data_IF_619598872457
#
_entry.id   IF_619598872457
#
_cell.length_a   1.000
_cell.length_b   1.000
_cell.length_c   1.000
_cell.angle_alpha   90.00
_cell.angle_beta   90.00
_cell.angle_gamma   90.00
#
_symmetry.space_group_name_H-M   'P 1'
#
loop_
_entity.id
_entity.type
_entity.pdbx_description
1 polymer ?
#
# COMPACT_ATOMS: atom_id res chain seq x y z
N UNK A 1 -0.93 -55.14 13.66
CA UNK A 1 -2.65 -53.91 12.72
C UNK A 1 -1.43 -53.20 12.73
N UNK A 2 -1.11 -53.12 11.50
CA UNK A 2 -0.72 -51.30 11.19
C UNK A 2 -1.70 -50.31 10.91
N UNK A 3 -1.39 -49.26 11.51
CA UNK A 3 -2.27 -48.11 11.61
C UNK A 3 -1.42 -47.66 10.14
N UNK A 4 -1.24 -47.76 9.27
CA UNK A 4 -0.52 -46.09 8.48
C UNK A 4 -1.95 -45.40 8.77
N UNK A 5 -0.57 -44.59 9.60
CA UNK A 5 -0.95 -43.03 9.95
C UNK A 5 -0.74 -42.65 8.55
N UNK A 6 -2.04 -42.22 7.63
CA UNK A 6 -1.42 -41.50 6.54
C UNK A 6 -1.31 -39.81 7.36
N UNK A 7 -0.06 -39.66 7.70
CA UNK A 7 -0.58 -38.26 8.07
C UNK A 7 -0.70 -37.21 6.67
N UNK A 8 -1.56 -37.43 6.27
CA UNK A 8 -2.19 -36.57 5.73
C UNK A 8 -1.08 -35.08 6.02
N UNK A 9 -0.15 -34.69 5.59
CA UNK A 9 0.75 -33.91 5.49
C UNK A 9 0.15 -32.33 4.76
N UNK A 10 -1.17 -32.25 4.92
CA UNK A 10 -1.66 -30.92 4.57
C UNK A 10 -0.51 -30.24 4.34
N UNK A 11 0.52 -30.01 3.23
CA UNK A 11 1.03 -29.01 2.51
C UNK A 11 -0.64 -28.00 2.45
N UNK A 12 -0.74 -27.16 2.85
CA UNK A 12 -1.04 -25.92 2.71
C UNK A 12 0.21 -25.31 2.36
N UNK A 13 0.03 -25.50 0.55
CA UNK A 13 0.41 -24.96 -0.38
C UNK A 13 -0.42 -23.35 0.31
N UNK A 14 0.73 -22.70 1.38
CA UNK A 14 0.04 -21.11 1.12
C UNK A 14 0.20 -20.88 -0.56
N UNK A 15 -0.82 -20.13 -0.75
CA UNK A 15 -1.24 -19.54 -2.14
C UNK A 15 0.38 -18.62 -2.04
N UNK A 16 0.59 -18.80 -2.85
CA UNK A 16 1.94 -17.51 -3.06
C UNK A 16 1.35 -16.46 -3.31
N UNK A 17 0.92 -15.50 -2.08
CA UNK A 17 0.43 -14.31 -1.97
C UNK A 17 1.35 -13.41 -2.88
N UNK A 18 0.77 -13.06 -3.75
CA UNK A 18 1.93 -11.58 -4.31
C UNK A 18 1.88 -11.06 -3.23
N UNK A 19 3.45 -10.52 -2.89
CA UNK A 19 3.59 -9.31 -1.54
C UNK A 19 2.27 -8.34 -2.16
N UNK A 20 1.72 -8.03 -1.06
CA UNK A 20 1.35 -6.90 -1.02
C UNK A 20 2.07 -5.52 -0.83
N UNK A 21 1.90 -4.49 -1.83
CA UNK A 21 3.18 -3.15 -1.72
C UNK A 21 2.63 -3.07 0.30
N UNK A 22 4.57 -3.03 0.19
CA UNK A 22 5.05 -2.23 1.84
C UNK A 22 4.60 -0.72 1.49
N UNK A 23 3.79 0.13 2.11
CA UNK A 23 5.03 1.69 2.53
C UNK A 23 5.61 1.51 4.07
N UNK A 24 7.22 1.92 3.22
CA UNK A 24 8.14 2.11 4.38
C UNK A 24 8.53 3.47 4.79
N UNK A 25 7.95 4.61 4.20
CA UNK A 25 8.16 5.86 4.57
C UNK A 25 7.01 6.55 4.37
N UNK A 26 6.28 7.69 4.80
CA UNK A 26 5.49 8.69 4.84
C UNK A 26 5.96 9.89 5.50
N UNK A 27 6.30 11.21 4.09
CA UNK A 27 6.37 12.12 5.06
C UNK A 27 5.15 12.97 4.50
N UNK A 28 4.53 13.82 5.64
CA UNK A 28 3.18 14.45 4.80
C UNK A 28 3.71 16.32 5.58
N UNK A 29 3.46 17.34 4.75
CA UNK A 29 3.47 18.34 5.09
C UNK A 29 2.70 19.06 4.44
N UNK A 30 1.79 20.27 5.21
CA UNK A 30 1.54 21.59 4.76
C UNK A 30 2.21 21.86 3.27
N UNK A 31 1.23 22.11 2.19
CA UNK A 31 1.58 22.68 0.97
C UNK A 31 0.27 23.81 0.71
N UNK A 32 0.72 25.00 0.74
CA UNK A 32 -0.23 25.86 0.64
C UNK A 32 -1.69 26.04 1.54
N UNK A 33 -2.79 25.49 0.89
CA UNK A 33 -4.18 25.20 1.73
C UNK A 33 -4.53 23.53 1.12
N UNK A 34 -3.54 22.92 1.06
CA UNK A 34 -3.70 21.53 1.09
C UNK A 34 -2.91 20.65 1.63
N UNK A 35 -2.67 19.10 1.37
CA UNK A 35 -1.06 18.60 2.18
C UNK A 35 -0.79 17.66 1.06
N UNK A 36 1.03 18.07 1.37
CA UNK A 36 1.65 17.21 0.21
C UNK A 36 1.96 15.34 0.46
N UNK A 37 1.50 14.31 0.34
CA UNK A 37 2.69 13.06 0.94
C UNK A 37 3.53 12.89 -0.31
N UNK A 38 4.70 12.64 0.68
CA UNK A 38 5.89 11.69 -0.48
C UNK A 38 5.65 10.62 0.41
N UNK A 39 5.53 9.59 -0.64
CA UNK A 39 5.48 8.01 0.17
C UNK A 39 6.15 7.30 -0.85
N UNK A 40 6.84 6.57 0.17
CA UNK A 40 8.05 5.35 0.11
C UNK A 40 7.46 4.08 -0.15
N UNK A 41 7.14 3.05 -1.29
CA UNK A 41 6.81 2.12 -1.72
C UNK A 41 7.46 1.15 -2.17
N UNK A 42 7.81 -0.37 -1.37
CA UNK A 42 8.16 -1.42 -1.79
C UNK A 42 7.28 -2.41 -1.95
N UNK A 43 7.40 -2.96 -3.71
CA UNK A 43 6.68 -4.15 -4.26
C UNK A 43 8.18 -5.07 -5.24
N UNK A 44 7.82 -6.05 -5.32
CA UNK A 44 8.78 -6.74 -6.37
C UNK A 44 7.82 -6.55 -7.64
N UNK A 45 7.77 -5.71 -8.36
CA UNK A 45 7.09 -5.08 -9.62
C UNK A 45 7.97 -6.36 -10.33
N UNK A 46 7.33 -6.95 -11.50
CA UNK A 46 7.85 -7.89 -12.61
C UNK A 46 7.34 -7.24 -13.78
N UNK A 47 6.21 -6.29 -13.79
CA UNK A 47 5.94 -5.46 -15.10
C UNK A 47 5.01 -5.42 -15.37
N UNK A 48 4.52 -4.93 -16.07
CA UNK A 48 2.74 -4.52 -16.52
C UNK A 48 1.45 -5.04 -15.77
N UNK A 49 2.12 -7.23 -15.69
CA UNK A 49 1.19 -7.61 -14.98
C UNK A 49 1.09 -7.65 -13.87
N UNK A 50 1.85 -7.23 -12.94
CA UNK A 50 2.22 -7.19 -12.02
C UNK A 50 3.03 -6.19 -11.27
N UNK A 51 2.38 -5.11 -10.83
CA UNK A 51 3.09 -3.88 -10.60
C UNK A 51 2.36 -2.98 -9.30
N UNK A 52 3.17 -2.42 -8.79
CA UNK A 52 2.26 -1.49 -7.41
C UNK A 52 1.24 -0.46 -8.48
N UNK A 53 0.42 -0.22 -8.65
CA UNK A 53 -0.69 0.82 -9.12
C UNK A 53 -1.61 1.94 -8.84
N UNK A 54 -1.11 2.19 -7.35
CA UNK A 54 -1.71 2.89 -6.74
C UNK A 54 -1.56 3.32 -5.27
N UNK A 55 -1.55 4.62 -4.59
CA UNK A 55 -1.91 4.84 -3.24
C UNK A 55 -3.05 5.55 -3.43
N UNK A 56 -3.49 5.72 -1.76
CA UNK A 56 -4.67 6.26 -1.51
C UNK A 56 -3.95 6.89 0.11
N UNK A 57 -4.80 8.25 0.75
CA UNK A 57 -4.99 8.77 1.37
C UNK A 57 -6.62 8.41 2.17
N UNK A 58 -6.85 8.11 3.44
CA UNK A 58 -8.19 7.99 3.79
C UNK A 58 -8.45 8.50 5.06
N UNK A 59 -9.81 8.93 5.32
CA UNK A 59 -9.62 9.69 6.76
C UNK A 59 -10.34 8.34 7.54
N UNK A 60 -10.16 8.51 9.15
CA UNK A 60 -10.63 7.55 10.09
C UNK A 60 -12.14 7.05 9.73
N UNK A 61 -12.71 6.91 8.58
CA UNK A 61 -13.83 6.64 8.32
C UNK A 61 -13.77 5.61 7.11
N UNK A 62 -12.78 6.17 6.19
CA UNK A 62 -12.19 5.54 5.29
C UNK A 62 -12.91 5.81 4.32
N UNK A 63 -13.22 7.41 4.27
CA UNK A 63 -13.76 7.68 3.02
C UNK A 63 -11.85 8.10 2.35
N UNK A 64 -11.77 8.49 1.16
CA UNK A 64 -10.49 8.93 0.51
C UNK A 64 -10.64 10.13 0.10
N UNK A 65 -9.24 10.72 0.74
CA UNK A 65 -9.05 11.83 0.24
C UNK A 65 -8.51 12.72 -0.66
N UNK A 66 -7.34 11.44 -1.01
CA UNK A 66 -6.73 11.23 -2.23
C UNK A 66 -6.04 10.48 -2.59
N UNK A 67 -5.45 10.39 -4.12
CA UNK A 67 -5.12 9.33 -4.84
C UNK A 67 -4.34 9.50 -5.69
N UNK A 68 -3.19 8.31 -5.50
CA UNK A 68 -1.93 8.68 -6.11
C UNK A 68 -1.35 7.51 -7.23
N UNK A 69 -2.22 7.56 -8.56
CA UNK A 69 -1.90 6.45 -9.60
C UNK A 69 -0.25 5.97 -9.42
N UNK A 70 -0.10 5.35 -9.80
CA UNK A 70 1.19 4.56 -10.57
C UNK A 70 1.59 4.21 -11.41
N UNK A 71 2.09 4.85 -12.48
CA UNK A 71 1.79 5.21 -13.89
C UNK A 71 2.63 3.98 -14.74
N UNK A 72 3.68 3.35 -13.87
CA UNK A 72 4.66 2.63 -14.72
C UNK A 72 5.16 1.76 -13.33
N UNK A 73 5.08 -0.04 -13.95
CA UNK A 73 6.40 -0.44 -13.06
C UNK A 73 7.80 -0.12 -12.71
N UNK A 74 8.12 -0.60 -11.64
CA UNK A 74 9.43 -0.35 -10.94
C UNK A 74 10.07 -1.19 -10.73
N UNK A 75 10.47 -2.00 -11.83
CA UNK A 75 11.37 -3.13 -11.71
C UNK A 75 12.88 -2.94 -10.38
N UNK A 76 13.55 -2.55 -11.37
CA UNK A 76 14.86 -2.06 -10.92
C UNK A 76 14.95 -0.75 -9.90
N UNK A 77 13.78 -0.06 -9.44
CA UNK A 77 14.00 1.04 -8.68
C UNK A 77 13.09 1.04 -7.69
N UNK A 78 13.74 0.01 -6.19
CA UNK A 78 12.71 0.01 -5.27
C UNK A 78 13.83 -0.20 -3.75
N UNK A 79 13.34 0.37 -2.76
CA UNK A 79 11.86 1.41 -3.44
C UNK A 79 12.29 2.53 -3.75
N UNK A 80 10.75 2.80 -4.05
CA UNK A 80 10.21 3.99 -4.94
C UNK A 80 9.91 5.13 -3.97
N UNK A 81 9.94 6.12 -4.61
CA UNK A 81 9.08 7.51 -3.73
C UNK A 81 8.07 8.16 -5.09
N UNK A 82 6.79 8.59 -4.46
CA UNK A 82 6.19 9.15 -5.17
C UNK A 82 5.11 10.51 -4.61
N UNK A 83 5.38 11.04 -5.16
CA UNK A 83 4.07 12.35 -4.37
C UNK A 83 2.66 12.63 -4.90
N UNK A 84 1.94 12.98 -3.83
CA UNK A 84 0.41 13.69 -4.15
C UNK A 84 0.61 14.77 -3.19
N UNK A 85 0.33 16.03 -4.10
CA UNK A 85 0.09 17.24 -3.83
C UNK A 85 -1.40 17.73 -3.91
N UNK A 86 -2.02 19.36 -3.56
CA UNK A 86 -3.24 19.05 -3.17
C UNK A 86 -4.46 18.51 -2.23
N UNK A 87 -3.96 17.67 -1.10
CA UNK A 87 -4.65 16.89 -0.43
C UNK A 87 -5.74 17.45 0.01
N UNK A 88 -6.84 18.15 -0.08
CA UNK A 88 -7.69 18.37 0.90
C UNK A 88 -7.93 18.00 2.39
N UNK A 89 -7.78 18.28 3.10
CA UNK A 89 -8.01 18.01 4.79
C UNK A 89 -8.44 18.52 5.96
N UNK A 90 -9.40 17.92 6.16
CA UNK A 90 -10.59 18.80 7.62
C UNK A 90 -9.95 19.37 7.82
N UNK A 91 -9.64 20.65 8.45
CA UNK A 91 -9.21 21.30 9.51
C UNK A 91 -9.42 20.38 10.74
N UNK A 92 -8.15 20.19 11.53
CA UNK A 92 -8.39 19.29 13.21
C UNK A 92 -8.26 18.29 12.68
N UNK A 93 -7.79 17.48 11.65
CA UNK A 93 -7.53 16.08 11.36
C UNK A 93 -6.20 16.08 12.23
N UNK A 94 -6.40 14.80 12.81
CA UNK A 94 -5.11 14.23 13.47
C UNK A 94 -4.13 13.51 12.77
N UNK A 95 -4.78 12.57 12.36
CA UNK A 95 -4.47 11.71 11.99
C UNK A 95 -4.88 10.80 10.21
N UNK A 96 -4.16 10.66 9.40
CA UNK A 96 -4.92 9.98 8.14
C UNK A 96 -4.09 8.52 7.92
N UNK A 97 -4.81 7.56 6.82
CA UNK A 97 -4.30 6.24 7.03
C UNK A 97 -3.97 6.20 5.33
N UNK A 98 -2.82 5.27 5.11
CA UNK A 98 -2.51 5.34 3.63
C UNK A 98 -2.29 3.66 3.71
N UNK A 99 -2.77 3.18 2.04
CA UNK A 99 -2.88 1.84 1.83
C UNK A 99 -2.48 1.88 0.46
N UNK A 100 -1.47 0.72 0.23
CA UNK A 100 -1.07 0.76 -1.52
C UNK A 100 -1.98 -0.39 -1.99
N UNK A 101 -2.07 -0.80 -3.14
CA UNK A 101 -2.53 -1.25 -4.10
C UNK A 101 -1.62 -2.09 -5.27
N UNK A 102 -1.66 -3.10 -5.59
CA UNK A 102 -1.27 -3.99 -6.49
C UNK A 102 -2.13 -4.47 -7.83
N UNK A 103 -0.94 -4.26 -9.04
CA UNK A 103 -2.74 -4.75 -10.29
C UNK A 103 -3.07 -6.18 -10.04
N UNK A 104 -2.31 -6.76 -8.97
CA UNK A 104 -2.97 -8.18 -9.46
C UNK A 104 -3.92 -8.84 -8.02
N UNK A 105 -3.76 -7.94 -6.76
CA UNK A 105 -4.33 -8.28 -5.60
C UNK A 105 -4.84 -7.29 -4.97
N UNK A 106 -4.82 -6.21 -5.56
CA UNK A 106 -5.94 -4.92 -5.23
C UNK A 106 -4.74 -4.67 -3.97
N UNK A 107 -6.11 -3.59 -3.34
CA UNK A 107 -6.21 -2.66 -2.26
C UNK A 107 -5.31 -3.91 -1.00
N UNK A 108 -4.05 -3.58 -0.58
CA UNK A 108 -3.49 -4.11 1.15
C UNK A 108 -4.24 -3.82 1.88
N UNK A 109 -4.08 -4.54 2.74
CA UNK A 109 -4.84 -5.18 4.03
C UNK A 109 -4.60 -4.13 5.06
N UNK A 110 -3.36 -4.12 5.01
CA UNK A 110 -2.56 -3.45 5.90
C UNK A 110 -2.78 -1.78 5.79
N UNK A 111 -3.15 -0.96 6.73
CA UNK A 111 -3.08 0.38 6.82
C UNK A 111 -1.62 1.46 7.24
N UNK A 112 -1.57 2.49 7.17
CA UNK A 112 -0.33 3.15 7.27
C UNK A 112 -0.82 4.36 8.17
N UNK A 113 -0.78 4.43 9.55
CA UNK A 113 -1.46 5.59 10.23
C UNK A 113 0.18 6.95 9.96
N UNK A 114 -0.77 8.10 10.05
CA UNK A 114 0.17 9.02 9.54
C UNK A 114 -0.36 10.16 10.42
N UNK A 115 0.59 10.49 11.46
CA UNK A 115 -0.01 11.75 12.24
C UNK A 115 0.40 13.09 11.53
N UNK A 116 -0.74 13.75 11.22
CA UNK A 116 -0.65 15.28 11.00
C UNK A 116 -0.12 16.26 11.76
N UNK A 117 0.22 15.96 12.81
CA UNK A 117 0.82 16.86 13.96
C UNK A 117 1.96 17.06 14.54
#
# INVERSE_FOLDING_TARGET
>A
MKHSLAVLACLIAAPALAEAPVIEAVTAARDGQGWRFDVTVRHPDTGWDHYADGWEVLDAEGNRLGFRELLHPHETEQPFTRSLSGVAIPDGTAEVYLRARCSVDGWSEALTAVSLR
#
